data_IF_054967243762
#
_entry.id   IF_054967243762
#
_cell.length_a   1.000
_cell.length_b   1.000
_cell.length_c   1.000
_cell.angle_alpha   90.00
_cell.angle_beta   90.00
_cell.angle_gamma   90.00
#
_symmetry.space_group_name_H-M   'P 1'
#
loop_
_entity.id
_entity.type
_entity.pdbx_description
1 polymer ?
#
# COMPACT_ATOMS: atom_id res chain seq x y z
N UNK A 1 1.32 4.44 -9.07
CA UNK A 1 1.28 3.47 -10.19
C UNK A 1 0.27 4.16 -11.72
N UNK A 2 0.87 4.34 -13.04
CA UNK A 2 -0.03 5.05 -13.98
C UNK A 2 -1.08 4.52 -14.44
N UNK A 3 -2.22 4.73 -14.96
CA UNK A 3 -3.03 3.98 -15.67
C UNK A 3 -3.08 5.12 -16.64
N UNK A 4 -2.57 4.08 -17.76
CA UNK A 4 -2.68 4.23 -19.50
C UNK A 4 -4.65 4.45 -19.94
N UNK A 5 -4.72 3.68 -20.11
CA UNK A 5 -5.89 3.11 -20.77
C UNK A 5 -6.68 1.95 -19.77
N UNK A 6 -8.50 2.01 -19.96
CA UNK A 6 -8.94 1.13 -18.97
C UNK A 6 -9.90 0.74 -20.77
N UNK A 7 -9.83 -0.77 -20.78
CA UNK A 7 -10.89 -1.78 -21.89
C UNK A 7 -11.90 -2.04 -21.28
N UNK A 8 -13.58 -2.43 -21.28
CA UNK A 8 -14.34 -2.82 -20.93
C UNK A 8 -14.64 -4.51 -21.72
N UNK A 9 -14.50 -5.47 -21.25
CA UNK A 9 -15.33 -6.63 -21.54
C UNK A 9 -16.41 -7.29 -21.61
N UNK A 10 -16.78 -7.85 -22.32
CA UNK A 10 -18.15 -8.77 -21.96
C UNK A 10 -18.30 -9.11 -20.24
N UNK A 11 -16.98 -9.70 -19.81
CA UNK A 11 -16.82 -10.63 -18.62
C UNK A 11 -16.28 -9.80 -17.46
N UNK A 12 -14.77 -8.80 -17.75
CA UNK A 12 -13.69 -8.52 -17.32
C UNK A 12 -13.54 -7.01 -17.79
N UNK A 13 -12.86 -6.27 -17.40
CA UNK A 13 -12.18 -4.79 -16.99
C UNK A 13 -10.99 -4.87 -17.32
N UNK A 14 -10.10 -4.48 -17.99
CA UNK A 14 -8.95 -4.91 -18.47
C UNK A 14 -8.07 -3.12 -17.99
N UNK A 15 -7.37 -2.72 -17.39
CA UNK A 15 -6.78 -1.56 -16.79
C UNK A 15 -5.19 -2.28 -17.76
N UNK A 16 -4.62 -1.11 -18.07
CA UNK A 16 -3.38 -1.02 -18.62
C UNK A 16 -2.82 -0.05 -17.63
N UNK A 17 -1.60 -0.47 -17.27
CA UNK A 17 -0.91 0.15 -16.45
C UNK A 17 0.79 0.15 -16.80
N UNK A 18 1.26 0.88 -16.18
CA UNK A 18 2.68 0.89 -16.29
C UNK A 18 3.48 -0.16 -15.53
N UNK A 19 4.37 -0.78 -16.62
CA UNK A 19 5.10 -2.16 -16.08
C UNK A 19 6.22 -1.61 -14.87
N UNK A 20 6.45 -2.01 -14.27
CA UNK A 20 6.77 -2.06 -12.26
C UNK A 20 8.26 -3.11 -12.69
N UNK A 21 9.27 -2.54 -13.10
CA UNK A 21 10.16 -4.02 -13.69
C UNK A 21 11.04 -4.56 -12.24
N UNK A 22 10.97 -3.95 -10.95
CA UNK A 22 11.91 -4.11 -9.82
C UNK A 22 10.78 -5.22 -9.04
N UNK A 23 10.12 -5.79 -9.10
CA UNK A 23 9.17 -6.59 -8.92
C UNK A 23 8.39 -6.23 -6.97
N UNK A 24 7.89 -7.14 -6.48
CA UNK A 24 7.72 -6.83 -4.55
C UNK A 24 8.55 -6.51 -3.91
N UNK A 25 8.35 -5.53 -3.19
CA UNK A 25 9.64 -4.88 -2.30
C UNK A 25 9.95 -6.37 -0.94
N UNK A 26 8.78 -7.06 -0.77
CA UNK A 26 8.78 -8.19 -0.20
C UNK A 26 10.09 -9.06 -0.63
N UNK A 27 9.65 -9.58 -2.23
CA UNK A 27 10.70 -10.72 -2.55
C UNK A 27 12.32 -9.55 -2.42
N UNK A 28 12.39 -8.52 -2.48
CA UNK A 28 13.77 -7.92 -2.60
C UNK A 28 14.27 -7.82 -0.99
N UNK A 29 13.11 -8.15 0.30
CA UNK A 29 13.77 -8.01 1.40
C UNK A 29 13.99 -9.17 1.77
N UNK A 30 13.51 -10.67 0.66
CA UNK A 30 14.06 -11.99 1.20
C UNK A 30 14.97 -12.39 0.15
N UNK A 31 15.66 -11.97 -0.78
CA UNK A 31 16.97 -12.05 -1.72
C UNK A 31 17.75 -11.85 -0.69
N UNK A 32 17.80 -10.31 -0.25
CA UNK A 32 18.86 -9.29 0.38
C UNK A 32 18.83 -10.48 1.70
N UNK A 33 18.26 -10.51 2.39
CA UNK A 33 18.60 -10.76 3.50
C UNK A 33 18.26 -10.02 5.22
N UNK A 34 18.22 -8.82 4.70
CA UNK A 34 18.33 -7.83 5.43
C UNK A 34 18.30 -6.65 5.02
N UNK A 35 17.53 -5.46 5.61
CA UNK A 35 17.17 -4.11 5.17
C UNK A 35 18.27 -3.25 5.79
N UNK A 36 19.43 -2.64 5.31
CA UNK A 36 19.87 -1.64 5.90
C UNK A 36 19.01 -0.14 6.62
N UNK A 37 19.34 0.21 7.56
CA UNK A 37 18.72 1.87 8.32
C UNK A 37 18.50 2.36 7.08
N UNK A 38 19.08 2.59 6.71
CA UNK A 38 19.43 3.64 5.21
C UNK A 38 17.94 3.12 4.15
N UNK A 39 18.10 1.91 3.63
CA UNK A 39 17.25 1.62 2.54
C UNK A 39 15.88 1.43 3.18
N UNK A 40 16.22 0.84 4.50
CA UNK A 40 14.43 0.71 5.61
C UNK A 40 14.13 2.18 5.14
N UNK A 41 14.36 3.41 5.65
CA UNK A 41 14.13 4.90 5.74
C UNK A 41 14.22 5.60 4.36
N UNK A 42 14.65 5.46 3.70
CA UNK A 42 14.27 5.41 2.07
C UNK A 42 12.50 5.11 1.86
N UNK A 43 12.56 2.98 1.94
CA UNK A 43 11.86 2.61 1.34
C UNK A 43 10.36 3.67 2.42
N UNK A 44 10.58 4.08 3.51
CA UNK A 44 9.63 4.29 4.54
C UNK A 44 8.90 5.70 4.14
N UNK A 45 10.17 6.14 3.88
CA UNK A 45 9.39 7.98 3.92
C UNK A 45 8.86 7.87 2.74
N UNK A 46 9.42 6.87 1.70
CA UNK A 46 8.47 7.51 0.03
C UNK A 46 6.95 6.44 0.41
N UNK A 47 6.94 5.42 1.52
CA UNK A 47 5.42 5.32 1.51
C UNK A 47 4.62 5.89 2.59
N UNK A 48 5.34 6.83 3.20
CA UNK A 48 4.69 7.74 3.95
C UNK A 48 4.28 9.16 3.13
N UNK A 49 4.67 9.51 2.52
CA UNK A 49 4.70 10.50 1.41
C UNK A 49 3.67 10.02 0.34
N UNK A 50 3.38 8.71 0.02
CA UNK A 50 2.31 8.09 -0.92
C UNK A 50 0.60 8.51 0.03
N UNK A 51 1.26 7.55 1.15
CA UNK A 51 -0.04 8.19 2.16
C UNK A 51 -0.63 9.43 2.19
N UNK A 52 0.03 10.22 2.76
CA UNK A 52 0.11 11.59 3.10
C UNK A 52 -0.43 12.54 1.63
N UNK A 53 0.03 12.10 0.16
CA UNK A 53 -1.16 12.16 -1.13
C UNK A 53 -2.13 11.96 -0.50
N UNK A 54 -2.26 10.47 -0.32
CA UNK A 54 -4.02 9.78 -0.67
C UNK A 54 -5.00 10.08 0.25
N UNK A 55 -4.26 10.74 1.88
CA UNK A 55 -5.21 11.02 2.74
C UNK A 55 -5.30 12.45 2.82
N UNK A 56 -4.49 12.96 2.31
CA UNK A 56 -4.96 14.33 1.65
C UNK A 56 -6.14 14.98 0.54
N UNK A 57 -6.29 13.89 0.09
CA UNK A 57 -7.55 13.46 -1.21
C UNK A 57 -8.46 12.89 -0.31
N UNK A 58 -8.78 12.51 0.71
CA UNK A 58 -9.47 11.77 1.79
C UNK A 58 -9.84 10.68 1.33
N UNK A 59 -8.42 9.83 0.89
CA UNK A 59 -8.71 8.07 0.69
C UNK A 59 -8.11 7.81 1.10
N UNK A 60 -8.51 6.70 2.35
CA UNK A 60 -7.64 5.45 2.69
C UNK A 60 -7.29 4.49 1.99
N UNK A 61 -6.06 3.74 2.08
CA UNK A 61 -5.78 2.59 0.80
C UNK A 61 -6.15 0.94 1.61
N UNK A 62 -6.41 1.11 3.15
CA UNK A 62 -7.02 -0.03 4.23
C UNK A 62 -6.37 -1.43 3.72
N UNK A 63 -5.20 -1.51 2.50
CA UNK A 63 -4.15 -2.68 2.57
C UNK A 63 -2.81 -2.72 2.69
N UNK A 64 -2.73 -2.02 2.71
CA UNK A 64 -1.43 -1.73 3.24
C UNK A 64 -0.60 -2.85 3.15
N UNK A 65 0.46 -2.96 2.46
CA UNK A 65 1.48 -4.80 2.82
C UNK A 65 3.08 -4.26 1.93
N UNK A 66 3.64 -5.53 2.14
CA UNK A 66 4.61 -5.72 1.29
C UNK A 66 4.21 -5.62 -0.08
N UNK A 67 3.27 -6.71 -0.31
CA UNK A 67 2.97 -7.03 -1.35
C UNK A 67 2.48 -6.25 -2.37
N UNK A 68 1.73 -5.36 -1.86
CA UNK A 68 1.14 -3.80 -2.66
C UNK A 68 2.42 -2.50 -2.59
N UNK A 69 3.69 -3.16 -2.26
CA UNK A 69 4.87 -2.10 -2.40
C UNK A 69 5.52 -2.56 -3.87
N UNK A 70 5.36 -2.20 -5.41
CA UNK A 70 6.34 -2.46 -6.36
C UNK A 70 7.60 -1.98 -6.15
N UNK A 71 8.69 -2.02 -6.44
CA UNK A 71 9.38 -1.64 -6.71
C UNK A 71 10.18 -1.11 -8.51
N UNK A 72 10.03 0.11 -8.62
CA UNK A 72 10.12 1.01 -10.20
C UNK A 72 11.01 0.03 -11.05
N UNK A 73 12.53 -0.32 -10.25
CA UNK A 73 13.26 -0.69 -11.15
C UNK A 73 13.68 -1.95 -10.60
N UNK A 74 15.01 -3.07 -11.10
CA UNK A 74 15.43 -3.74 -10.44
C UNK A 74 16.53 -3.35 -9.86
N UNK A 75 16.94 -2.34 -9.72
CA UNK A 75 17.89 -1.31 -8.51
C UNK A 75 17.10 -0.37 -8.06
N UNK A 76 17.83 -0.25 -6.92
CA UNK A 76 17.41 0.89 -6.34
C UNK A 76 16.21 0.39 -4.90
N UNK A 77 15.61 1.81 -4.52
CA UNK A 77 14.34 1.30 -3.16
C UNK A 77 13.13 2.38 -3.92
N UNK A 78 13.28 2.59 -5.27
CA UNK A 78 11.84 3.57 -5.38
C UNK A 78 10.99 2.69 -5.34
N UNK A 79 9.43 2.95 -5.12
CA UNK A 79 8.70 2.39 -4.19
C UNK A 79 7.07 2.86 -5.06
N UNK A 80 6.66 2.19 -5.93
CA UNK A 80 5.01 2.33 -6.01
C UNK A 80 3.65 1.13 -5.35
N UNK A 81 3.01 2.89 -4.63
CA UNK A 81 1.74 1.93 -3.78
C UNK A 81 1.15 1.37 -5.31
N UNK A 82 0.84 0.12 -5.06
CA UNK A 82 -0.57 -0.16 -6.09
C UNK A 82 -1.47 -1.13 -5.42
N UNK A 83 -2.92 -1.70 -6.48
CA UNK A 83 -3.49 -2.42 -5.75
C UNK A 83 -4.73 -1.70 -4.70
N UNK A 84 -5.47 -0.77 -5.36
CA UNK A 84 -6.30 -0.16 -4.64
C UNK A 84 -8.15 -0.51 -4.36
N UNK A 85 -7.86 -1.96 -4.35
CA UNK A 85 -9.37 -2.39 -4.79
C UNK A 85 -9.88 -2.29 -3.12
N UNK A 86 -9.37 -2.47 -2.23
CA UNK A 86 -9.93 -2.14 -0.63
C UNK A 86 -9.89 -0.57 -0.37
N UNK A 87 -9.68 0.41 -1.65
CA UNK A 87 -9.24 1.60 -1.00
C UNK A 87 -10.72 2.23 -0.79
N UNK A 88 -11.01 3.44 -0.14
CA UNK A 88 -12.54 4.06 0.53
C UNK A 88 -12.36 5.86 0.77
N UNK A 89 -13.09 6.01 0.33
CA UNK A 89 -13.21 7.94 0.68
C UNK A 89 -13.81 7.90 1.67
N UNK A 90 -12.59 8.62 2.71
CA UNK A 90 -13.44 9.13 3.98
C UNK A 90 -14.71 10.36 3.83
N UNK A 91 -14.69 10.92 2.57
CA UNK A 91 -15.85 11.93 2.76
C UNK A 91 -17.58 10.75 1.96
N UNK A 92 -17.08 9.81 2.32
CA UNK A 92 -18.81 9.68 1.96
C UNK A 92 -19.84 9.70 3.15
N UNK A 93 -20.64 10.26 2.25
CA UNK A 93 -22.12 10.51 3.57
C UNK A 93 -22.16 9.72 4.52
N UNK A 94 -21.61 7.93 4.15
CA UNK A 94 -22.36 6.91 4.83
C UNK A 94 -20.97 6.13 5.02
N UNK A 95 -19.93 6.27 5.75
CA UNK A 95 -18.94 5.13 5.18
C UNK A 95 -19.07 4.03 5.70
N UNK A 96 -19.05 3.30 4.73
CA UNK A 96 -19.10 1.96 4.98
C UNK A 96 -17.67 1.14 6.26
N UNK A 97 -17.71 0.99 6.84
CA UNK A 97 -16.66 0.56 8.37
C UNK A 97 -17.10 -0.98 7.92
N UNK A 98 -16.04 -1.70 6.91
CA UNK A 98 -15.60 -3.11 7.24
C UNK A 98 -14.66 -3.54 7.84
N UNK A 99 -14.38 -4.75 7.89
CA UNK A 99 -13.15 -5.56 8.91
C UNK A 99 -12.55 -5.41 7.13
N UNK A 100 -11.68 -4.94 6.68
CA UNK A 100 -10.89 -5.48 5.67
C UNK A 100 -9.54 -5.61 5.74
N UNK A 101 -8.91 -5.71 4.73
CA UNK A 101 -7.46 -5.41 4.64
C UNK A 101 -6.42 -7.20 5.14
N UNK A 102 -5.13 -6.87 5.18
CA UNK A 102 -4.56 -8.45 5.40
C UNK A 102 -3.97 -8.42 6.82
N UNK A 103 -4.54 -9.94 6.95
CA UNK A 103 -4.09 -9.93 8.62
C UNK A 103 -2.57 -9.57 8.81
N UNK A 104 -2.13 -9.59 9.89
CA UNK A 104 -1.02 -9.50 10.53
C UNK A 104 -0.47 -7.48 10.02
N UNK A 105 -1.25 -6.44 9.19
CA UNK A 105 -1.21 -5.81 8.96
C UNK A 105 -2.42 -4.41 9.16
N UNK A 106 -3.58 -5.23 9.72
CA UNK A 106 -4.72 -4.39 10.03
C UNK A 106 -4.49 -3.88 11.17
N UNK A 107 -4.81 -2.77 11.16
CA UNK A 107 -5.00 -1.77 12.84
C UNK A 107 -5.96 -2.22 13.57
N UNK A 108 -5.68 -2.18 14.81
CA UNK A 108 -6.80 -2.69 15.93
C UNK A 108 -8.01 -2.22 15.74
N UNK A 109 -8.16 -1.22 15.92
CA UNK A 109 -9.44 -0.03 15.71
C UNK A 109 -10.15 -1.48 14.79
N UNK A 110 -9.57 -1.35 13.24
CA UNK A 110 -10.80 -1.90 12.02
C UNK A 110 -11.02 -3.72 12.63
N UNK A 111 -10.20 -4.06 13.70
CA UNK A 111 -10.37 -5.46 14.03
C UNK A 111 -11.43 -5.71 15.07
N UNK A 112 -11.62 -4.30 15.94
CA UNK A 112 -12.78 -4.22 17.01
C UNK A 112 -13.58 -3.35 16.66
N UNK A 113 -14.01 -3.63 14.77
CA UNK A 113 -15.41 -3.06 14.60
C UNK A 113 -15.67 -1.48 14.98
N UNK A 114 -14.72 -0.76 15.24
CA UNK A 114 -14.69 0.35 15.92
C UNK A 114 -14.55 1.65 14.33
N UNK A 115 -14.77 2.53 14.46
CA UNK A 115 -14.61 3.54 13.52
C UNK A 115 -13.57 4.22 13.40
N UNK A 116 -13.10 4.40 12.09
CA UNK A 116 -11.46 4.49 12.01
C UNK A 116 -11.26 5.51 10.84
N UNK A 117 -10.24 5.94 10.74
CA UNK A 117 -9.80 6.66 9.85
C UNK A 117 -8.71 6.58 8.83
N UNK A 118 -7.57 7.35 7.80
CA UNK A 118 -6.71 7.15 7.68
C UNK A 118 -5.23 6.51 8.05
N UNK A 119 -5.56 6.69 9.48
CA UNK A 119 -4.65 6.24 10.74
C UNK A 119 -3.94 5.13 10.32
N UNK A 120 -5.24 3.94 10.52
CA UNK A 120 -5.11 3.15 9.95
C UNK A 120 -3.95 2.36 8.80
N UNK A 121 -4.21 3.10 7.61
CA UNK A 121 -2.72 2.93 6.94
C UNK A 121 -1.65 3.40 7.59
N UNK A 122 -1.28 4.29 8.25
CA UNK A 122 -0.21 4.48 9.16
C UNK A 122 0.23 3.40 9.91
N UNK A 123 -0.85 2.61 10.91
CA UNK A 123 -0.57 1.63 11.59
C UNK A 123 0.28 0.37 10.49
N UNK A 124 -0.19 0.24 10.06
CA UNK A 124 0.02 -1.28 8.36
C UNK A 124 1.39 -0.67 7.96
N UNK A 125 1.96 0.99 7.80
CA UNK A 125 3.16 1.07 6.83
C UNK A 125 4.08 0.76 8.36
N UNK A 126 3.52 0.77 9.74
CA UNK A 126 4.24 1.04 11.18
C UNK A 126 4.62 -0.46 11.15
N UNK A 127 3.74 -1.59 10.60
CA UNK A 127 4.15 -3.05 10.57
C UNK A 127 4.95 -3.00 9.52
N UNK A 128 5.33 -2.34 8.27
CA UNK A 128 6.33 -2.85 7.64
C UNK A 128 7.42 -2.40 7.64
N UNK A 129 7.59 -1.41 8.83
CA UNK A 129 8.63 -0.68 9.36
C UNK A 129 9.50 -1.89 9.95
N UNK A 130 8.75 -2.54 10.92
CA UNK A 130 8.99 -3.31 12.11
C UNK A 130 9.83 -4.52 11.42
N UNK A 131 9.13 -5.11 10.17
CA UNK A 131 9.41 -6.17 9.30
C UNK A 131 10.77 -6.09 8.64
N UNK A 132 11.69 -4.46 8.40
CA UNK A 132 12.14 -4.15 7.67
C UNK A 132 13.52 -4.52 8.42
N UNK A 133 13.55 -4.01 9.84
CA UNK A 133 14.54 -3.95 10.97
C UNK A 133 14.57 -5.86 11.48
N UNK A 134 13.65 -6.62 11.45
CA UNK A 134 13.75 -8.01 11.70
C UNK A 134 14.42 -9.18 10.57
#
# INVERSE_FOLDING_TARGET
MKLYEIYEGEYHIYLVCEFLQGGELFERIIKKGYFNEKDACVTIAQLLSALDYLHSKGVMHRDIKPENLLLKNEEGFDIKLVDFGLAESVNQKNPIYKRCGTPGYVAPEILNDEEYDTKCDVFSAGIILFIMYE
#
